data_IF_743413425826
#
_entry.id   IF_743413425826
#
_cell.length_a   1.000
_cell.length_b   1.000
_cell.length_c   1.000
_cell.angle_alpha   90.00
_cell.angle_beta   90.00
_cell.angle_gamma   90.00
#
_symmetry.space_group_name_H-M   'P 1'
#
loop_
_entity.id
_entity.type
_entity.pdbx_description
1 polymer ?
#
# COMPACT_ATOMS: atom_id res chain seq x y z
N UNK A 1 10.18 -2.86 -46.52
CA UNK A 1 8.92 -3.04 -45.58
C UNK A 1 9.26 -4.49 -45.15
N UNK A 2 9.91 -3.86 -43.97
CA UNK A 2 10.46 -5.54 -43.13
C UNK A 2 8.89 -6.01 -42.16
N UNK A 3 8.22 -7.08 -43.11
CA UNK A 3 6.75 -7.74 -42.51
C UNK A 3 7.61 -8.09 -40.91
N UNK A 4 7.19 -8.00 -39.88
CA UNK A 4 7.34 -7.91 -38.59
C UNK A 4 6.12 -8.88 -38.38
N UNK A 5 6.92 -10.25 -38.16
CA UNK A 5 6.08 -11.45 -38.32
C UNK A 5 5.47 -12.04 -37.24
N UNK A 6 4.30 -11.25 -36.56
CA UNK A 6 3.77 -11.03 -35.28
C UNK A 6 3.41 -12.57 -34.83
N UNK A 7 3.14 -13.61 -35.70
CA UNK A 7 2.84 -14.74 -35.84
C UNK A 7 3.76 -15.75 -34.58
N UNK A 8 5.19 -15.44 -35.07
CA UNK A 8 6.29 -16.06 -34.39
C UNK A 8 6.70 -15.43 -32.70
N UNK A 9 6.03 -14.16 -32.79
CA UNK A 9 6.77 -13.42 -31.62
C UNK A 9 5.28 -14.19 -30.16
N UNK A 10 3.78 -14.23 -30.78
CA UNK A 10 2.93 -14.53 -30.07
C UNK A 10 3.16 -16.48 -29.82
N UNK A 11 4.36 -16.96 -30.65
CA UNK A 11 4.39 -17.99 -30.11
C UNK A 11 5.26 -18.48 -28.92
N UNK A 12 6.43 -17.65 -28.41
CA UNK A 12 7.02 -17.46 -27.08
C UNK A 12 6.02 -17.29 -26.01
N UNK A 13 6.42 -18.59 -24.89
CA UNK A 13 5.58 -19.07 -23.81
C UNK A 13 5.77 -17.93 -22.51
N UNK A 14 6.62 -17.02 -23.07
CA UNK A 14 7.10 -15.42 -22.34
C UNK A 14 6.02 -14.40 -22.49
N UNK A 15 5.64 -14.59 -23.75
CA UNK A 15 4.66 -13.13 -23.65
C UNK A 15 3.03 -13.91 -23.29
N UNK A 16 2.88 -15.08 -23.38
CA UNK A 16 1.66 -15.74 -22.81
C UNK A 16 1.05 -15.75 -21.37
N UNK A 17 2.55 -15.51 -20.70
CA UNK A 17 2.68 -15.07 -19.36
C UNK A 17 2.61 -13.68 -19.10
N UNK A 18 2.96 -12.60 -19.67
CA UNK A 18 2.79 -11.55 -19.30
C UNK A 18 1.69 -11.11 -19.80
N UNK A 19 0.76 -11.90 -20.74
CA UNK A 19 -0.63 -11.67 -20.88
C UNK A 19 -1.59 -12.10 -19.89
N UNK A 20 -1.11 -12.94 -19.25
CA UNK A 20 -1.48 -13.70 -18.18
C UNK A 20 -1.61 -12.86 -16.61
N UNK A 21 -0.32 -12.23 -17.01
CA UNK A 21 -0.08 -11.25 -15.45
C UNK A 21 -0.84 -10.23 -15.78
N UNK A 22 -1.12 -9.17 -16.87
CA UNK A 22 -1.22 -8.22 -17.21
C UNK A 22 -2.71 -8.24 -16.89
N UNK A 23 -3.51 -9.31 -17.68
CA UNK A 23 -4.85 -10.06 -17.55
C UNK A 23 -5.52 -10.01 -15.57
N UNK A 24 -4.51 -10.72 -15.02
CA UNK A 24 -4.56 -10.42 -13.49
C UNK A 24 -4.47 -9.00 -12.75
N UNK A 25 -3.55 -8.52 -13.37
CA UNK A 25 -3.42 -7.43 -12.55
C UNK A 25 -4.28 -6.28 -12.91
N UNK A 26 -5.15 -6.18 -14.09
CA UNK A 26 -5.85 -5.74 -14.36
C UNK A 26 -7.57 -6.14 -13.69
N UNK A 27 -7.43 -7.32 -13.87
CA UNK A 27 -9.10 -7.60 -12.63
C UNK A 27 -8.66 -7.21 -11.48
N UNK A 28 -7.06 -7.29 -10.54
CA UNK A 28 -7.61 -7.20 -9.26
C UNK A 28 -7.14 -5.64 -9.06
N UNK A 29 -6.91 -4.66 -9.70
CA UNK A 29 -7.12 -3.28 -9.84
C UNK A 29 -8.58 -2.84 -10.00
N UNK A 30 -9.42 -3.59 -10.91
CA UNK A 30 -10.67 -3.35 -11.42
C UNK A 30 -11.57 -3.34 -9.79
N UNK A 31 -11.24 -4.43 -9.49
CA UNK A 31 -11.49 -5.13 -7.86
C UNK A 31 -11.54 -4.36 -7.05
N UNK A 32 -10.31 -3.74 -7.20
CA UNK A 32 -10.00 -2.83 -5.82
C UNK A 32 -10.46 -1.42 -6.11
N UNK A 33 -10.66 -0.93 -7.69
CA UNK A 33 -11.29 0.70 -7.86
C UNK A 33 -12.42 0.10 -7.30
N UNK A 34 -13.61 -0.75 -6.96
CA UNK A 34 -14.65 -0.98 -6.81
C UNK A 34 -15.00 -0.90 -4.77
N UNK A 35 -14.19 -0.81 -4.66
CA UNK A 35 -13.69 -0.76 -2.98
C UNK A 35 -13.87 1.04 -2.75
N UNK A 36 -14.26 1.98 -3.79
CA UNK A 36 -13.87 3.16 -3.27
C UNK A 36 -13.00 4.05 -2.36
N UNK A 37 -11.63 3.06 -2.10
CA UNK A 37 -10.64 3.55 -1.60
C UNK A 37 -9.50 3.89 -2.16
N UNK A 38 -9.24 4.91 -1.78
CA UNK A 38 -8.70 5.82 -3.18
C UNK A 38 -7.23 5.83 -2.73
N UNK A 39 -6.94 5.71 -1.39
CA UNK A 39 -5.67 5.44 -0.99
C UNK A 39 -4.95 3.76 -1.08
N UNK A 40 -6.06 2.84 -0.96
CA UNK A 40 -5.60 1.55 -1.07
C UNK A 40 -5.49 1.00 -2.99
N UNK A 41 -6.25 2.06 -3.81
CA UNK A 41 -5.72 1.76 -5.06
C UNK A 41 -5.04 2.02 -5.76
N UNK A 42 -4.05 3.47 -5.14
CA UNK A 42 -2.68 3.78 -4.96
C UNK A 42 -2.14 2.89 -4.70
N UNK A 43 -2.03 2.46 -3.52
CA UNK A 43 -0.96 1.62 -3.14
C UNK A 43 -1.34 0.15 -3.86
N UNK A 44 -2.12 -0.26 -4.54
CA UNK A 44 -2.11 -1.16 -5.28
C UNK A 44 -1.41 -1.53 -6.61
N UNK A 45 -1.37 -0.27 -6.75
CA UNK A 45 -1.32 0.32 -8.42
C UNK A 45 0.26 0.54 -8.27
N UNK A 46 0.98 1.17 -7.11
CA UNK A 46 2.22 1.46 -6.74
C UNK A 46 3.44 -0.24 -6.70
N UNK A 47 2.15 -0.78 -5.64
CA UNK A 47 3.23 -2.09 -5.38
C UNK A 47 2.99 -2.91 -6.73
N UNK A 48 2.18 -2.78 -7.49
CA UNK A 48 2.49 -4.08 -9.15
C UNK A 48 3.50 -3.28 -10.44
N UNK A 49 3.35 -1.60 -9.93
CA UNK A 49 4.65 -1.05 -10.59
C UNK A 49 5.89 -1.59 -9.91
N UNK A 50 6.33 -1.12 -8.95
CA UNK A 50 7.33 -1.85 -7.79
C UNK A 50 7.76 -3.13 -8.61
N UNK A 51 6.57 -4.18 -8.51
CA UNK A 51 7.22 -5.99 -8.87
C UNK A 51 7.65 -5.75 -10.32
N UNK A 52 6.73 -5.14 -10.79
CA UNK A 52 6.83 -5.29 -12.55
C UNK A 52 8.69 -4.55 -12.49
N UNK A 53 8.97 -3.68 -11.73
CA UNK A 53 10.40 -3.21 -12.07
C UNK A 53 11.24 -4.08 -11.59
N UNK A 54 10.83 -4.94 -10.44
CA UNK A 54 12.14 -5.76 -9.64
C UNK A 54 12.38 -6.94 -10.72
N UNK A 55 11.01 -7.64 -11.45
CA UNK A 55 11.08 -8.78 -12.46
C UNK A 55 11.61 -7.69 -13.53
N UNK A 56 11.80 -6.88 -14.04
CA UNK A 56 12.12 -6.17 -15.40
C UNK A 56 13.55 -6.02 -15.17
N UNK A 57 14.22 -5.63 -14.02
CA UNK A 57 15.70 -5.40 -13.90
C UNK A 57 16.29 -6.47 -13.74
N UNK A 58 15.93 -7.57 -13.27
CA UNK A 58 16.20 -9.05 -12.61
C UNK A 58 15.75 -9.95 -14.52
N UNK A 59 15.01 -9.57 -15.09
CA UNK A 59 14.75 -10.70 -15.97
C UNK A 59 15.73 -11.67 -17.02
N UNK A 60 16.62 -10.99 -17.17
CA UNK A 60 17.84 -11.86 -17.80
C UNK A 60 18.21 -12.97 -16.98
N UNK A 61 18.11 -12.87 -15.38
CA UNK A 61 18.18 -13.95 -14.60
C UNK A 61 17.82 -14.71 -13.93
N UNK A 62 16.48 -14.57 -14.28
CA UNK A 62 15.33 -15.39 -14.52
C UNK A 62 15.44 -16.43 -14.93
N UNK A 63 15.36 -18.01 -14.20
CA UNK A 63 15.00 -19.02 -14.62
C UNK A 63 13.80 -19.65 -14.76
N UNK A 64 12.89 -19.58 -16.26
CA UNK A 64 11.67 -20.26 -16.51
C UNK A 64 11.69 -21.63 -16.78
N UNK A 65 11.70 -22.70 -15.63
CA UNK A 65 11.61 -23.80 -15.55
C UNK A 65 10.43 -24.53 -14.73
N UNK A 66 9.39 -24.46 -15.13
CA UNK A 66 8.09 -24.90 -14.80
C UNK A 66 7.52 -26.63 -15.06
N UNK A 67 7.72 -27.72 -14.56
CA UNK A 67 7.35 -28.43 -13.88
C UNK A 67 6.06 -29.15 -14.42
N UNK A 68 5.47 -29.52 -14.79
CA UNK A 68 3.93 -30.28 -14.91
C UNK A 68 3.08 -30.42 -13.74
N UNK A 69 3.56 -30.18 -12.90
CA UNK A 69 2.44 -30.25 -11.04
C UNK A 69 2.50 -28.75 -10.68
N UNK A 70 3.45 -28.47 -11.08
CA UNK A 70 4.03 -26.50 -10.81
C UNK A 70 3.07 -25.87 -11.47
N UNK A 71 3.26 -26.23 -13.11
CA UNK A 71 2.00 -25.31 -13.80
C UNK A 71 0.30 -25.59 -13.20
N UNK A 72 0.29 -26.65 -13.45
CA UNK A 72 -1.41 -27.16 -12.52
C UNK A 72 -1.46 -26.20 -11.77
N UNK A 73 -0.72 -26.74 -10.61
CA UNK A 73 -0.86 -25.65 -9.11
C UNK A 73 -0.91 -24.34 -9.39
N UNK A 74 -0.27 -23.54 -10.35
CA UNK A 74 -0.51 -22.28 -10.42
C UNK A 74 -1.72 -21.92 -11.16
N UNK A 75 -2.07 -23.19 -12.78
CA UNK A 75 -3.39 -22.64 -13.29
C UNK A 75 -4.29 -22.72 -12.21
N UNK A 76 -4.35 -23.67 -11.36
CA UNK A 76 -5.28 -24.35 -10.72
C UNK A 76 -5.71 -22.72 -9.57
N UNK A 77 -4.73 -22.37 -8.93
CA UNK A 77 -4.99 -21.53 -8.25
C UNK A 77 -5.63 -19.98 -9.14
N UNK A 78 -5.05 -20.01 -10.44
CA UNK A 78 -5.55 -18.63 -11.14
C UNK A 78 -7.01 -18.87 -11.11
N UNK A 79 -7.22 -20.46 -11.95
CA UNK A 79 -8.62 -20.75 -11.80
C UNK A 79 -9.77 -19.93 -10.45
N UNK A 80 -9.09 -20.43 -9.60
CA UNK A 80 -9.64 -20.11 -8.24
C UNK A 80 -10.38 -18.61 -8.01
N UNK A 81 -8.82 -17.66 -8.33
CA UNK A 81 -8.73 -16.37 -8.26
C UNK A 81 -10.01 -16.15 -9.48
N UNK A 82 -10.03 -16.35 -10.37
CA UNK A 82 -11.22 -16.06 -11.37
C UNK A 82 -12.25 -16.53 -10.96
N UNK A 83 -12.73 -17.47 -10.14
CA UNK A 83 -13.96 -17.74 -9.68
C UNK A 83 -14.59 -17.14 -8.67
N UNK A 84 -13.41 -17.01 -7.87
CA UNK A 84 -13.77 -15.97 -6.29
C UNK A 84 -13.90 -14.39 -6.61
N UNK A 85 -13.05 -13.97 -7.75
CA UNK A 85 -13.64 -12.42 -8.27
C UNK A 85 -14.30 -12.43 -9.14
N UNK A 86 -15.24 -13.47 -9.23
CA UNK A 86 -16.89 -12.67 -9.95
C UNK A 86 -17.97 -13.14 -8.97
N UNK A 87 -17.51 -13.61 -7.72
CA UNK A 87 -18.42 -13.81 -6.63
C UNK A 87 -18.15 -12.88 -5.70
N UNK A 88 -17.62 -11.57 -5.60
CA UNK A 88 -17.19 -10.34 -5.11
C UNK A 88 -18.54 -9.05 -5.50
N UNK A 89 -19.30 -9.21 -4.50
CA UNK A 89 -20.20 -8.24 -4.52
C UNK A 89 -20.04 -6.72 -3.41
N UNK A 90 -18.61 -6.47 -2.97
CA UNK A 90 -18.42 -5.97 -1.99
C UNK A 90 -16.98 -6.03 -1.68
N UNK A 91 -16.68 -5.28 -0.24
CA UNK A 91 -15.41 -5.17 0.52
C UNK A 91 -14.95 -7.00 0.85
N UNK A 92 -13.91 -7.64 0.66
CA UNK A 92 -13.77 -8.90 1.10
C UNK A 92 -12.35 -8.86 1.01
N UNK A 93 -11.78 -9.23 1.98
CA UNK A 93 -10.23 -9.78 2.47
C UNK A 93 -9.73 -10.32 1.35
N UNK A 94 -10.55 -11.21 0.17
CA UNK A 94 -9.67 -11.50 -0.67
C UNK A 94 -9.32 -10.35 -2.07
N UNK A 95 -9.61 -9.08 -1.30
CA UNK A 95 -9.40 -8.17 -2.43
C UNK A 95 -7.87 -7.99 -2.17
N UNK A 96 -7.78 -7.88 -0.70
CA UNK A 96 -6.22 -7.60 0.08
C UNK A 96 -5.28 -8.63 -0.40
N UNK A 97 -5.41 -10.29 0.03
CA UNK A 97 -4.87 -11.23 -0.50
C UNK A 97 -4.50 -11.49 -1.78
N UNK A 98 -5.38 -11.02 -3.08
CA UNK A 98 -5.14 -11.39 -4.30
C UNK A 98 -4.04 -10.84 -4.88
N UNK A 99 -3.22 -9.99 -4.67
CA UNK A 99 -1.90 -9.46 -5.02
C UNK A 99 -1.13 -10.96 -4.96
N UNK A 100 -0.87 -11.39 -3.52
CA UNK A 100 0.10 -12.06 -2.73
C UNK A 100 -0.45 -13.84 -3.72
N UNK A 101 -1.80 -14.32 -3.97
CA UNK A 101 -2.05 -15.24 -4.70
C UNK A 101 -1.87 -15.05 -6.10
N UNK A 102 -2.46 -14.21 -6.99
CA UNK A 102 -1.77 -13.81 -8.29
C UNK A 102 -0.08 -13.95 -8.27
N UNK A 103 0.90 -13.22 -7.57
CA UNK A 103 2.48 -13.85 -7.37
C UNK A 103 2.47 -14.74 -7.64
N UNK A 104 2.10 -15.62 -6.79
CA UNK A 104 2.67 -17.11 -6.49
C UNK A 104 1.84 -17.91 -7.82
N UNK A 105 0.72 -17.63 -8.05
CA UNK A 105 0.36 -18.41 -8.96
C UNK A 105 1.48 -17.86 -10.57
N UNK A 106 1.62 -16.64 -10.75
CA UNK A 106 2.44 -16.73 -11.99
C UNK A 106 3.79 -17.15 -11.90
N UNK A 107 4.46 -17.19 -10.30
CA UNK A 107 5.56 -17.51 -10.48
C UNK A 107 5.79 -19.08 -10.68
N UNK A 108 4.64 -20.01 -9.90
CA UNK A 108 4.67 -21.07 -10.20
C UNK A 108 4.59 -21.86 -11.88
N UNK A 109 4.00 -20.72 -12.45
CA UNK A 109 3.69 -20.95 -14.06
C UNK A 109 5.14 -20.70 -14.65
N UNK A 110 5.81 -20.31 -14.19
CA UNK A 110 6.84 -19.17 -14.64
C UNK A 110 8.11 -20.24 -14.37
N UNK A 111 8.20 -20.68 -13.53
CA UNK A 111 9.36 -21.14 -12.69
C UNK A 111 9.40 -22.33 -11.97
N UNK A 112 8.59 -22.34 -11.52
CA UNK A 112 7.69 -23.78 -10.49
C UNK A 112 7.53 -23.87 -9.21
N UNK A 113 8.34 -24.63 -8.44
CA UNK A 113 8.09 -24.51 -7.03
C UNK A 113 9.63 -24.51 -6.34
N UNK A 114 10.27 -24.94 -7.33
CA UNK A 114 12.16 -24.82 -6.91
C UNK A 114 12.25 -23.24 -7.33
N UNK A 115 11.59 -22.19 -8.73
CA UNK A 115 11.95 -20.96 -9.09
C UNK A 115 11.64 -19.90 -7.83
N UNK A 116 10.45 -20.07 -7.26
CA UNK A 116 9.56 -19.11 -6.11
C UNK A 116 10.59 -18.54 -5.18
N UNK A 117 11.71 -18.77 -4.91
CA UNK A 117 12.93 -18.29 -4.38
C UNK A 117 13.45 -17.09 -4.74
N UNK A 118 13.13 -17.07 -6.75
CA UNK A 118 14.15 -15.72 -6.63
C UNK A 118 12.84 -14.41 -7.00
N UNK A 119 11.70 -14.88 -6.06
CA UNK A 119 11.08 -13.86 -6.69
C UNK A 119 10.72 -13.24 -5.14
N UNK A 120 11.19 -13.49 -4.33
CA UNK A 120 10.54 -13.40 -2.67
C UNK A 120 10.66 -11.69 -2.47
N UNK A 121 11.55 -11.19 -2.82
CA UNK A 121 10.86 -9.66 -2.56
C UNK A 121 9.93 -9.30 -3.24
N UNK A 122 9.52 -10.10 -4.75
CA UNK A 122 7.77 -9.46 -5.10
C UNK A 122 6.58 -9.81 -4.05
N UNK A 123 7.08 -11.28 -4.27
CA UNK A 123 6.05 -11.85 -2.91
C UNK A 123 5.96 -11.11 -1.49
N UNK A 124 7.03 -11.02 -1.04
CA UNK A 124 7.23 -9.86 0.61
C UNK A 124 5.82 -9.00 0.00
N UNK A 125 6.43 -7.92 -0.97
CA UNK A 125 5.77 -6.83 -1.24
C UNK A 125 4.23 -6.96 -1.97
N UNK A 126 3.77 -8.41 -2.38
CA UNK A 126 2.71 -8.30 -2.69
C UNK A 126 1.84 -9.06 -1.52
N UNK A 127 2.83 -9.55 -0.59
CA UNK A 127 1.87 -10.06 0.74
C UNK A 127 2.11 -9.17 1.87
N UNK A 128 2.24 -8.02 1.63
CA UNK A 128 1.90 -6.74 2.73
C UNK A 128 0.66 -6.43 2.50
N UNK A 129 0.29 -6.39 1.16
CA UNK A 129 -1.14 -6.06 0.92
C UNK A 129 -1.95 -6.98 1.63
N UNK A 130 -1.88 -8.03 1.61
CA UNK A 130 -2.76 -8.74 3.05
C UNK A 130 -3.60 -8.23 3.77
N UNK A 131 -2.34 -7.65 4.80
CA UNK A 131 -2.41 -7.20 5.78
C UNK A 131 -3.50 -6.07 6.30
N UNK A 132 -4.54 -6.55 6.93
CA UNK A 132 -5.99 -5.90 7.57
C UNK A 132 -5.71 -4.85 8.18
N UNK A 133 -6.07 -3.40 7.80
CA UNK A 133 -6.22 -2.50 9.10
C UNK A 133 -6.42 -2.76 10.40
N UNK A 134 -7.12 -3.65 10.58
CA UNK A 134 -8.15 -4.31 12.11
C UNK A 134 -7.21 -5.24 12.71
N UNK A 135 -6.10 -5.34 11.99
CA UNK A 135 -5.26 -6.38 12.92
C UNK A 135 -4.25 -5.53 13.72
N UNK A 136 -3.65 -3.74 13.24
CA UNK A 136 -3.32 -3.03 13.78
C UNK A 136 -3.69 -2.88 14.98
N UNK A 137 -5.47 -2.44 15.18
CA UNK A 137 -6.38 -2.12 16.15
C UNK A 137 -6.43 -3.71 17.15
N UNK A 138 -5.93 -4.18 17.03
CA UNK A 138 -5.97 -5.76 17.76
C UNK A 138 -4.51 -5.53 19.05
N UNK A 139 -3.35 -5.01 18.92
CA UNK A 139 -2.36 -4.56 19.62
C UNK A 139 -2.32 -2.98 19.72
N UNK A 140 -2.94 -2.33 19.75
CA UNK A 140 -2.89 -0.96 19.76
C UNK A 140 -4.46 0.03 19.25
N UNK A 141 -4.70 0.90 20.24
CA UNK A 141 -5.72 1.63 20.49
C UNK A 141 -5.15 2.94 19.60
N UNK A 142 -4.97 2.87 18.35
CA UNK A 142 -4.31 3.94 17.90
C UNK A 142 -5.69 5.32 17.36
N UNK A 143 -6.73 4.88 17.60
CA UNK A 143 -7.51 6.22 17.57
C UNK A 143 -8.13 6.56 18.81
N UNK A 144 -7.54 6.20 20.09
CA UNK A 144 -7.27 6.78 21.35
C UNK A 144 -6.05 7.75 21.18
N UNK A 145 -5.02 7.28 20.52
CA UNK A 145 -3.96 8.10 20.85
C UNK A 145 -3.46 9.22 19.95
N UNK A 146 -4.78 8.91 18.69
CA UNK A 146 -5.02 10.33 17.91
C UNK A 146 -5.75 11.26 18.23
N UNK A 147 -6.80 10.93 18.87
CA UNK A 147 -7.70 11.29 19.89
C UNK A 147 -6.96 12.45 20.82
N UNK A 148 -5.90 11.45 21.69
CA UNK A 148 -5.15 12.76 22.36
C UNK A 148 -3.97 13.69 21.99
N UNK A 149 -3.62 13.35 20.55
CA UNK A 149 -2.84 14.08 19.98
C UNK A 149 -3.39 15.20 19.41
N UNK A 150 -4.63 14.84 18.70
CA UNK A 150 -5.29 15.93 18.21
C UNK A 150 -6.03 17.17 19.10
N UNK A 151 -6.44 16.38 20.44
CA UNK A 151 -7.13 17.22 21.90
C UNK A 151 -5.98 18.31 21.73
N UNK A 152 -4.52 17.57 21.72
CA UNK A 152 -3.48 18.44 21.96
C UNK A 152 -3.53 19.54 21.09
N UNK A 153 -2.91 19.56 20.49
CA UNK A 153 -2.63 20.50 18.97
C UNK A 153 -4.14 21.33 19.05
N UNK A 154 -5.46 20.96 19.09
CA UNK A 154 -6.16 22.25 19.22
C UNK A 154 -6.26 22.99 20.56
N UNK A 155 -6.00 22.14 21.81
CA UNK A 155 -5.63 23.23 22.95
C UNK A 155 -4.58 24.29 22.59
N UNK A 156 -3.37 24.30 21.81
CA UNK A 156 -2.16 24.90 21.38
C UNK A 156 -2.96 25.88 20.76
N UNK A 157 -3.87 25.35 19.84
CA UNK A 157 -3.93 26.37 18.59
C UNK A 157 -5.49 27.58 18.92
N UNK A 158 -5.66 27.06 20.58
CA UNK A 158 -6.69 28.03 21.21
C UNK A 158 -7.97 27.42 21.57
N UNK A 159 -8.20 26.49 21.09
CA UNK A 159 -9.88 26.18 20.84
C UNK A 159 -10.20 25.32 22.28
N UNK A 160 -11.41 26.01 22.95
CA UNK A 160 -11.60 24.46 24.18
C UNK A 160 -12.67 23.40 24.02
N UNK A 161 -11.63 22.67 23.85
CA UNK A 161 -11.98 21.01 23.82
C UNK A 161 -11.63 19.89 25.02
N UNK A 162 -12.92 19.20 25.26
CA UNK A 162 -12.50 18.26 26.13
C UNK A 162 -12.93 16.58 25.39
N UNK A 163 -11.89 16.31 25.71
CA UNK A 163 -12.11 14.77 25.44
C UNK A 163 -12.67 13.20 26.20
N UNK A 164 -13.20 12.56 25.52
CA UNK A 164 -13.76 11.84 26.01
C UNK A 164 -13.70 10.59 25.54
N UNK A 165 -12.71 9.85 26.00
CA UNK A 165 -12.43 8.53 25.17
C UNK A 165 -11.81 8.99 23.44
N UNK A 166 -12.10 8.40 22.85
CA UNK A 166 -12.20 8.72 21.11
C UNK A 166 -12.88 9.98 20.55
N UNK A 167 -13.90 10.50 21.78
CA UNK A 167 -14.43 11.80 20.69
C UNK A 167 -13.69 13.10 21.46
N UNK A 168 -13.63 14.05 20.61
CA UNK A 168 -13.09 15.52 20.87
C UNK A 168 -14.51 16.57 20.73
N UNK A 169 -15.04 16.37 22.15
CA UNK A 169 -16.34 17.79 22.45
C UNK A 169 -15.61 19.04 22.17
N UNK A 170 -16.64 20.01 21.70
CA UNK A 170 -16.74 21.16 21.27
C UNK A 170 -17.22 22.34 21.47
N UNK A 171 -17.75 23.57 21.58
CA UNK A 171 -18.94 23.92 22.10
C UNK A 171 -20.03 24.06 21.21
N UNK A 172 -19.75 23.76 19.63
CA UNK A 172 -20.23 23.56 18.37
C UNK A 172 -20.94 22.86 17.58
N UNK A 173 -19.96 21.32 18.47
CA UNK A 173 -20.40 20.02 18.31
C UNK A 173 -19.14 19.32 18.56
N UNK A 174 -18.96 17.69 18.14
CA UNK A 174 -18.07 16.54 18.36
C UNK A 174 -17.57 16.11 17.27
N UNK A 175 -16.34 15.60 17.55
CA UNK A 175 -15.65 14.23 16.36
C UNK A 175 -15.81 13.68 17.06
N UNK A 176 -15.92 12.13 16.34
CA UNK A 176 -15.83 10.62 16.71
C UNK A 176 -14.68 10.29 16.00
N UNK A 177 -13.29 10.10 16.72
CA UNK A 177 -11.86 9.17 15.64
C UNK A 177 -12.42 8.18 15.78
N UNK A 178 -13.73 7.54 14.46
CA UNK A 178 -13.75 6.34 14.43
C UNK A 178 -12.73 5.63 13.19
N UNK A 179 -12.85 4.45 13.00
CA UNK A 179 -12.35 3.92 11.92
C UNK A 179 -11.22 4.59 10.99
N UNK A 180 -12.10 5.65 10.51
CA UNK A 180 -11.50 6.17 8.75
C UNK A 180 -10.63 7.32 9.56
N UNK A 181 -10.50 7.85 10.84
CA UNK A 181 -9.54 8.82 10.81
C UNK A 181 -9.11 8.40 12.36
N UNK A 182 -8.90 7.01 12.31
CA UNK A 182 -8.00 6.54 13.34
C UNK A 182 -6.54 6.86 13.20
N UNK A 183 -6.31 6.58 11.79
CA UNK A 183 -4.97 6.93 11.21
C UNK A 183 -4.02 5.62 10.66
N UNK A 184 -4.40 4.54 10.91
CA UNK A 184 -3.99 3.11 10.83
C UNK A 184 -3.71 2.99 9.54
N UNK A 185 -4.50 3.01 8.32
CA UNK A 185 -4.31 3.00 6.91
C UNK A 185 -3.30 4.26 6.83
N UNK A 186 -3.14 5.51 7.09
CA UNK A 186 -2.19 5.90 6.87
C UNK A 186 -0.84 5.14 7.08
N UNK A 187 -0.77 4.78 8.22
CA UNK A 187 0.71 4.08 8.89
C UNK A 187 0.71 2.92 8.32
N UNK A 188 -0.49 1.71 7.82
CA UNK A 188 -0.07 0.98 6.62
C UNK A 188 0.26 1.34 5.32
N UNK A 189 -0.03 2.33 4.52
CA UNK A 189 0.25 2.77 3.50
C UNK A 189 2.18 3.46 3.95
N UNK A 190 2.14 3.77 4.41
CA UNK A 190 3.79 4.44 4.52
C UNK A 190 4.80 3.48 5.48
N UNK A 191 4.28 2.19 5.73
CA UNK A 191 5.06 1.05 6.36
C UNK A 191 5.26 0.50 4.83
N UNK A 192 4.07 0.35 4.14
CA UNK A 192 4.33 -0.47 2.74
C UNK A 192 5.65 0.54 1.84
N UNK A 193 5.12 1.41 2.03
CA UNK A 193 5.95 2.67 0.56
C UNK A 193 7.72 2.33 2.01
N UNK A 194 7.79 2.27 3.20
CA UNK A 194 8.82 2.10 3.52
C UNK A 194 9.78 0.23 3.67
N UNK A 195 8.53 -0.75 3.64
CA UNK A 195 9.10 -1.68 2.77
C UNK A 195 9.74 -1.95 1.20
N UNK A 196 8.75 -1.09 0.47
CA UNK A 196 9.60 -1.22 -1.11
C UNK A 196 11.25 -0.55 -0.82
N UNK A 197 10.83 0.92 -0.08
CA UNK A 197 12.24 1.33 0.17
C UNK A 197 13.36 0.28 0.41
N UNK A 198 13.26 0.23 1.55
CA UNK A 198 14.23 -0.72 1.81
C UNK A 198 14.94 -2.04 1.49
N UNK A 199 13.30 -2.82 0.16
CA UNK A 199 13.85 -3.56 -0.85
C UNK A 199 14.77 -3.24 -1.87
N UNK A 200 14.23 -2.28 -2.27
CA UNK A 200 15.12 -1.41 -3.22
C UNK A 200 16.39 -0.61 -3.24
N UNK A 201 16.56 -0.27 -2.03
CA UNK A 201 17.79 0.61 -1.91
C UNK A 201 18.63 0.05 -0.78
N UNK A 202 19.86 -0.20 -0.92
CA UNK A 202 20.85 -1.06 0.01
C UNK A 202 20.73 0.06 1.74
N UNK A 203 20.36 -0.65 2.38
CA UNK A 203 20.71 -0.30 3.98
C UNK A 203 20.79 -0.92 5.03
N UNK A 204 21.54 -0.37 6.22
CA UNK A 204 22.59 -0.66 7.42
C UNK A 204 21.45 -0.99 8.30
N UNK A 205 21.61 -2.05 9.13
CA UNK A 205 20.61 -2.72 10.03
C UNK A 205 20.01 -1.60 11.00
N UNK A 206 20.46 -0.27 11.00
CA UNK A 206 19.98 0.07 11.76
C UNK A 206 18.56 0.70 10.84
N UNK A 207 19.25 1.74 9.57
CA UNK A 207 18.14 1.73 9.19
C UNK A 207 16.88 1.24 8.67
N UNK A 208 17.08 -0.54 8.48
CA UNK A 208 16.08 -1.07 8.91
C UNK A 208 14.79 -1.07 9.77
N UNK A 209 15.57 -0.44 10.88
CA UNK A 209 14.54 -0.06 12.21
C UNK A 209 13.88 1.27 12.14
N UNK A 210 15.18 2.32 11.97
CA UNK A 210 14.59 3.65 11.85
C UNK A 210 13.62 4.06 10.49
N UNK A 211 13.59 3.61 9.47
CA UNK A 211 13.04 3.71 8.32
C UNK A 211 11.42 3.47 8.85
N UNK A 212 11.00 2.62 9.07
CA UNK A 212 9.53 1.79 9.59
C UNK A 212 9.30 2.84 10.75
N UNK A 213 10.06 3.23 11.57
CA UNK A 213 9.24 3.89 12.88
C UNK A 213 9.15 5.41 12.44
N UNK A 214 10.19 5.81 11.55
CA UNK A 214 9.81 7.50 11.25
C UNK A 214 8.63 7.31 10.32
N UNK A 215 8.02 6.66 9.21
CA UNK A 215 6.82 5.95 8.49
C UNK A 215 5.83 6.29 9.70
N UNK A 216 5.77 5.56 10.37
CA UNK A 216 4.56 5.15 11.65
C UNK A 216 4.45 6.74 12.35
N UNK A 217 5.93 7.58 12.35
CA UNK A 217 5.58 8.83 13.00
C UNK A 217 5.09 9.51 12.37
N UNK A 218 5.69 9.72 11.41
CA UNK A 218 4.96 10.80 10.26
C UNK A 218 3.45 10.24 9.75
N UNK A 219 2.77 9.13 9.71
CA UNK A 219 1.78 8.89 9.14
C UNK A 219 0.59 9.62 10.37
N UNK A 220 1.04 8.93 11.49
CA UNK A 220 0.26 9.09 13.12
C UNK A 220 0.04 10.72 13.17
N UNK A 221 1.45 11.47 13.30
CA UNK A 221 1.60 13.05 13.26
C UNK A 221 0.56 13.73 12.00
N UNK A 222 1.02 13.23 10.81
CA UNK A 222 -0.37 14.23 9.58
C UNK A 222 -1.55 13.61 10.26
N UNK A 223 -1.89 12.77 10.08
CA UNK A 223 -3.46 11.86 10.39
C UNK A 223 -3.72 12.90 11.55
N UNK A 224 -3.12 13.12 12.37
CA UNK A 224 -3.43 13.52 14.16
C UNK A 224 -3.83 15.21 13.53
N UNK A 225 -3.11 15.68 12.32
CA UNK A 225 -3.51 17.16 12.45
C UNK A 225 -4.37 16.87 11.45
N UNK A 226 -5.11 16.15 10.33
CA UNK A 226 -6.15 16.03 9.55
C UNK A 226 -7.26 16.11 10.84
N UNK A 227 -7.38 14.52 11.86
CA UNK A 227 -8.31 15.07 12.62
C UNK A 227 -8.27 16.18 13.86
N UNK A 228 -7.83 17.16 13.76
CA UNK A 228 -7.53 18.57 14.68
C UNK A 228 -7.83 18.91 13.86
N UNK A 229 -8.05 19.49 12.31
CA UNK A 229 -8.50 20.29 11.21
C UNK A 229 -10.17 20.12 11.14
N UNK A 230 -9.91 18.25 11.67
CA UNK A 230 -11.93 18.07 11.08
C UNK A 230 -12.64 19.02 12.68
N UNK A 231 -12.47 18.93 13.43
CA UNK A 231 -12.64 19.27 14.55
C UNK A 231 -12.55 21.01 14.32
N UNK A 232 -11.54 21.83 14.14
CA UNK A 232 -11.83 23.11 13.97
C UNK A 232 -13.10 23.58 12.92
N UNK A 233 -13.26 22.73 11.88
CA UNK A 233 -14.49 22.86 10.98
C UNK A 233 -15.59 22.73 11.44
N UNK A 234 -15.37 21.41 12.28
CA UNK A 234 -16.99 21.13 12.80
C UNK A 234 -16.95 22.73 14.05
N UNK A 235 -16.32 23.33 15.07
CA UNK A 235 -15.91 24.48 15.55
C UNK A 235 -16.18 25.59 15.07
N UNK A 236 -16.16 25.64 13.71
CA UNK A 236 -16.28 26.76 12.74
C UNK A 236 -17.43 26.71 11.71
N UNK A 237 -18.71 25.56 12.16
CA UNK A 237 -19.16 25.31 11.42
C UNK A 237 -19.74 25.68 9.90
N UNK A 238 -18.78 24.63 9.47
CA UNK A 238 -18.50 24.52 7.97
C UNK A 238 -18.83 22.92 7.53
N UNK A 239 -19.75 22.54 7.77
CA UNK A 239 -20.20 21.73 7.13
C UNK A 239 -19.59 21.36 5.56
N UNK A 240 -19.51 22.06 4.69
CA UNK A 240 -19.60 21.30 3.49
C UNK A 240 -17.68 21.71 3.24
N UNK A 241 -16.89 22.33 3.84
CA UNK A 241 -15.29 22.27 4.15
C UNK A 241 -15.50 21.18 4.68
N UNK A 242 -16.01 20.41 5.95
CA UNK A 242 -15.50 19.23 6.83
C UNK A 242 -16.22 18.59 5.68
N UNK A 243 -17.02 17.78 5.00
CA UNK A 243 -17.10 16.89 4.03
C UNK A 243 -15.94 16.91 3.05
N UNK A 244 -15.59 17.68 2.38
CA UNK A 244 -14.38 18.33 1.62
C UNK A 244 -13.26 17.71 1.74
N UNK A 245 -12.40 17.79 3.12
CA UNK A 245 -11.45 17.44 3.80
C UNK A 245 -11.66 16.21 4.36
N UNK A 246 -12.57 15.48 5.00
CA UNK A 246 -13.20 14.12 5.71
C UNK A 246 -12.95 13.28 4.15
N UNK A 247 -14.14 12.93 3.57
CA UNK A 247 -14.71 11.93 2.45
C UNK A 247 -14.37 12.53 0.92
N UNK A 248 -14.02 13.65 0.49
CA UNK A 248 -13.59 14.43 -0.64
C UNK A 248 -12.39 14.46 -0.97
N UNK A 249 -11.90 15.31 -1.84
CA UNK A 249 -10.79 14.79 -2.56
C UNK A 249 -9.55 15.81 -1.73
N UNK A 250 -9.79 16.52 -0.95
CA UNK A 250 -9.71 17.04 0.52
C UNK A 250 -8.53 16.25 1.38
N UNK A 251 -8.93 15.07 1.41
CA UNK A 251 -8.58 13.87 2.26
C UNK A 251 -7.45 12.94 1.70
N UNK A 252 -7.06 13.27 0.54
CA UNK A 252 -5.91 12.49 -0.05
C UNK A 252 -4.90 13.37 0.00
N UNK A 253 -4.94 14.85 0.13
CA UNK A 253 -3.75 15.44 0.26
C UNK A 253 -3.05 15.23 1.64
N UNK A 254 -3.58 14.69 2.26
CA UNK A 254 -2.90 14.12 3.82
C UNK A 254 -2.21 13.04 3.54
N UNK A 255 -2.66 12.02 2.67
CA UNK A 255 -1.76 10.91 2.51
C UNK A 255 -0.50 11.55 1.11
N UNK A 256 -1.18 12.33 0.46
CA UNK A 256 0.40 13.26 -0.01
C UNK A 256 1.38 13.75 0.75
N UNK A 257 0.95 14.45 1.65
CA UNK A 257 2.07 15.08 2.41
C UNK A 257 2.81 14.02 3.36
N UNK A 258 1.85 12.87 4.00
CA UNK A 258 3.02 11.94 4.17
C UNK A 258 3.98 10.87 3.81
N UNK A 259 3.29 11.42 2.45
CA UNK A 259 4.35 10.57 1.36
C UNK A 259 5.49 11.38 1.20
N UNK A 260 5.25 12.75 0.78
CA UNK A 260 6.10 13.47 0.43
C UNK A 260 7.08 13.84 1.57
N UNK A 261 6.55 14.12 3.07
CA UNK A 261 7.57 14.08 4.12
C UNK A 261 8.75 13.11 4.16
N UNK A 262 8.13 11.33 3.73
CA UNK A 262 8.53 10.23 4.07
C UNK A 262 9.46 10.12 3.13
N UNK A 263 9.42 10.74 2.06
CA UNK A 263 10.29 10.76 0.67
C UNK A 263 11.57 11.65 1.05
N UNK A 264 11.30 12.63 1.09
CA UNK A 264 12.25 13.98 2.13
C UNK A 264 13.07 13.26 2.45
N UNK A 265 12.42 12.48 4.32
CA UNK A 265 13.39 11.65 5.04
C UNK A 265 14.22 10.85 4.28
N UNK A 266 13.57 9.57 3.09
CA UNK A 266 14.28 8.95 2.71
C UNK A 266 15.50 9.59 1.83
N UNK A 267 15.40 10.31 0.97
CA UNK A 267 16.46 11.12 0.67
C UNK A 267 17.31 12.26 0.75
N UNK A 268 16.97 12.43 2.31
CA UNK A 268 17.91 13.69 2.78
C UNK A 268 18.74 12.51 3.90
N UNK A 269 18.24 11.86 4.61
CA UNK A 269 18.74 11.01 5.38
C UNK A 269 19.30 9.58 5.45
N UNK A 270 19.31 8.85 3.97
CA UNK A 270 19.56 7.60 3.93
C UNK A 270 20.78 7.86 2.15
N UNK A 271 20.05 8.29 1.18
CA UNK A 271 20.23 8.56 -0.27
C UNK A 271 21.44 9.01 -0.40
N UNK A 272 21.16 10.53 0.67
CA UNK A 272 22.45 11.74 0.32
C UNK A 272 23.63 11.24 0.93
N UNK A 273 23.68 10.31 1.58
CA UNK A 273 25.02 10.35 2.79
C UNK A 273 25.11 8.68 2.06
N UNK A 274 25.04 8.21 1.18
CA UNK A 274 26.15 7.04 0.06
C UNK A 274 27.24 8.05 0.26
N UNK A 275 28.51 7.02 0.56
CA UNK A 275 29.49 7.49 0.09
C UNK A 275 29.84 6.85 -1.51
N UNK A 276 30.48 7.76 -2.60
CA UNK A 276 30.43 7.91 -3.76
C UNK A 276 31.74 6.70 -4.04
N UNK A 277 31.38 5.23 -3.31
CA UNK A 277 32.78 5.09 -3.43
C UNK A 277 32.19 3.37 -4.01
N UNK A 278 31.42 3.30 -5.20
CA UNK A 278 32.03 1.75 -5.99
C UNK A 278 31.71 1.69 -7.17
N UNK A 279 32.67 3.41 -7.73
CA UNK A 279 33.22 2.93 -9.13
C UNK A 279 34.95 3.02 -9.31
N UNK A 280 35.39 2.28 -8.69
CA UNK A 280 36.90 1.80 -9.29
C UNK A 280 36.49 -0.03 -8.95
#
# INVERSE_FOLDING_TARGET
>A
MTEINWLKHIQEPKYWLLGIASGLIALQLTLTSRTNDTDLFGTMLLFWGVVAFLIWERHESLTFESGIFASFFGASLIAFILLKSSSIFGYDFFIRAAPFLIGISLALLASGTKGLKQYWQELLILAYTAIPPGLIGVFVDVALYTAKVSTFILHYIGFEVQRKGVFLILEKGSVEVYHGCSGVNAILQLLGLALVFLLMFPTTVGQKIVVPLVAVLIAFVVNAARVALMAVLVSLSQPEAFKYWHEGNGSVVFSMIAVLIFGLFCWFAILKNEPQNQEQ
#
